data_IF_934835722254
#
_entry.id   IF_934835722254
#
_cell.length_a   1.000
_cell.length_b   1.000
_cell.length_c   1.000
_cell.angle_alpha   90.00
_cell.angle_beta   90.00
_cell.angle_gamma   90.00
#
_symmetry.space_group_name_H-M   'P 1'
#
loop_
_entity.id
_entity.type
_entity.pdbx_description
1 polymer ?
#
# COMPACT_ATOMS: atom_id res chain seq x y z
N UNK A 1 -37.96 15.71 4.21
CA UNK A 1 -37.70 15.12 3.11
C UNK A 1 -36.80 15.10 2.05
N UNK A 2 -35.81 16.24 2.36
CA UNK A 2 -34.90 16.71 1.50
C UNK A 2 -33.74 16.32 2.16
N UNK A 3 -33.05 15.74 3.09
CA UNK A 3 -32.18 14.89 3.68
C UNK A 3 -32.25 13.42 3.60
N UNK A 4 -33.65 12.70 3.23
CA UNK A 4 -33.60 11.51 2.89
C UNK A 4 -33.18 11.11 1.50
N UNK A 5 -33.57 12.12 0.33
CA UNK A 5 -33.34 12.17 -0.25
C UNK A 5 -31.92 12.07 -0.89
N UNK A 6 -31.39 13.27 -0.05
CA UNK A 6 -29.61 13.55 -0.44
C UNK A 6 -29.28 11.64 0.28
N UNK A 7 -29.58 11.58 1.36
CA UNK A 7 -28.64 10.45 2.25
C UNK A 7 -28.64 9.17 1.58
N UNK A 8 -30.07 9.03 0.30
CA UNK A 8 -30.27 7.88 -0.21
C UNK A 8 -29.73 8.07 -1.56
N UNK A 9 -29.18 9.31 -2.47
CA UNK A 9 -28.42 9.36 -3.48
C UNK A 9 -26.75 8.74 -3.48
N UNK A 10 -26.63 8.81 -1.81
CA UNK A 10 -25.30 8.43 -2.09
C UNK A 10 -24.55 6.78 -1.64
N UNK A 11 -25.95 6.50 -1.45
CA UNK A 11 -25.64 4.95 -1.44
C UNK A 11 -25.91 4.25 -2.38
N UNK A 12 -26.80 4.71 -2.98
CA UNK A 12 -27.23 4.33 -4.61
C UNK A 12 -26.26 4.70 -5.71
N UNK A 13 -25.17 5.85 -5.28
CA UNK A 13 -24.30 6.13 -6.55
C UNK A 13 -23.13 5.34 -5.73
N UNK A 14 -22.90 5.10 -5.25
CA UNK A 14 -22.26 3.39 -4.06
C UNK A 14 -22.43 2.60 -4.83
N UNK A 15 -23.43 2.11 -4.86
CA UNK A 15 -24.15 0.92 -5.37
C UNK A 15 -23.33 0.52 -6.85
N UNK A 16 -24.05 1.29 -7.95
CA UNK A 16 -23.67 1.76 -9.08
C UNK A 16 -22.41 1.86 -9.21
N UNK A 17 -21.92 2.25 -8.49
CA UNK A 17 -20.37 2.73 -8.81
C UNK A 17 -19.25 1.73 -8.65
N UNK A 18 -19.94 0.89 -7.78
CA UNK A 18 -18.60 -0.36 -6.56
C UNK A 18 -18.64 -1.40 -7.51
N UNK A 19 -19.44 -1.93 -8.74
CA UNK A 19 -19.13 -3.20 -9.30
C UNK A 19 -18.16 -2.99 -10.20
N UNK A 20 -18.23 -1.16 -10.93
CA UNK A 20 -17.63 -0.56 -12.22
C UNK A 20 -16.01 -0.34 -11.54
N UNK A 21 -15.36 0.08 -10.31
CA UNK A 21 -14.64 0.39 -9.45
C UNK A 21 -14.39 -1.01 -9.09
N UNK A 22 -14.73 -2.08 -8.57
CA UNK A 22 -14.26 -3.53 -8.28
C UNK A 22 -13.92 -4.47 -9.65
N UNK A 23 -14.59 -4.29 -10.87
CA UNK A 23 -14.27 -4.46 -11.94
C UNK A 23 -13.03 -3.95 -12.47
N UNK A 24 -12.86 -3.06 -11.81
CA UNK A 24 -11.83 -1.88 -12.56
C UNK A 24 -10.61 -2.12 -12.12
N UNK A 25 -10.38 -2.70 -10.55
CA UNK A 25 -9.74 -3.07 -9.67
C UNK A 25 -9.18 -4.64 -9.55
N UNK A 26 -10.11 -5.32 -10.08
CA UNK A 26 -9.84 -6.68 -10.17
C UNK A 26 -8.63 -6.84 -11.35
N UNK A 27 -9.41 -6.32 -12.65
CA UNK A 27 -9.05 -6.09 -13.79
C UNK A 27 -6.92 -5.47 -13.86
N UNK A 28 -6.88 -4.62 -12.91
CA UNK A 28 -5.92 -4.29 -13.15
C UNK A 28 -5.07 -4.96 -12.24
N UNK A 29 -5.06 -6.51 -11.62
CA UNK A 29 -4.16 -7.19 -11.22
C UNK A 29 -3.41 -6.50 -9.77
N UNK A 30 -2.69 -7.64 -8.95
CA UNK A 30 -2.40 -6.95 -7.92
C UNK A 30 -2.75 -6.31 -6.85
N UNK A 31 -4.13 -5.73 -7.06
CA UNK A 31 -4.86 -5.07 -5.35
C UNK A 31 -4.69 -6.16 -4.52
N UNK A 32 -5.56 -7.52 -4.68
CA UNK A 32 -5.81 -8.58 -3.95
C UNK A 32 -4.18 -9.00 -3.18
N UNK A 33 -3.27 -8.82 -3.18
CA UNK A 33 -2.36 -9.56 -3.04
C UNK A 33 -1.44 -8.12 -2.15
N UNK A 34 -2.02 -7.03 -1.96
CA UNK A 34 -1.35 -6.13 -1.00
C UNK A 34 -2.54 -5.17 -0.40
N UNK A 35 -3.81 -6.02 -0.88
CA UNK A 35 -4.99 -5.24 0.33
C UNK A 35 -4.55 -5.62 1.55
N UNK A 36 -3.89 -7.01 1.86
CA UNK A 36 -3.79 -7.47 3.59
C UNK A 36 -2.85 -6.63 3.95
N UNK A 37 -1.59 -6.27 3.26
CA UNK A 37 -0.62 -5.00 3.90
C UNK A 37 -1.45 -3.97 4.37
N UNK A 38 -2.09 -3.28 3.73
CA UNK A 38 -2.94 -2.13 4.07
C UNK A 38 -3.70 -2.39 5.37
N UNK A 39 -4.29 -3.55 5.58
CA UNK A 39 -4.76 -3.62 7.22
C UNK A 39 -3.89 -4.05 8.08
N UNK A 40 -2.36 -4.56 8.30
CA UNK A 40 -1.70 -4.56 9.12
C UNK A 40 -1.11 -6.23 8.65
N UNK A 41 -2.37 -6.98 7.19
CA UNK A 41 -1.87 -8.48 7.66
C UNK A 41 -0.72 -8.70 6.55
N UNK A 42 0.49 -8.78 7.35
CA UNK A 42 1.63 -9.28 6.65
C UNK A 42 1.88 -10.81 6.54
N UNK A 43 1.96 -11.28 5.54
CA UNK A 43 2.40 -12.96 5.39
C UNK A 43 3.17 -13.37 6.44
N UNK A 44 3.09 -14.78 7.22
CA UNK A 44 4.20 -15.25 8.00
C UNK A 44 5.83 -15.21 6.95
N UNK A 45 5.87 -15.03 5.65
CA UNK A 45 7.39 -14.79 5.51
C UNK A 45 8.01 -13.51 5.42
N UNK A 46 6.80 -12.62 5.40
CA UNK A 46 8.00 -10.93 5.52
C UNK A 46 7.94 -10.63 7.37
N UNK A 47 7.05 -11.36 8.05
CA UNK A 47 7.26 -11.48 9.37
C UNK A 47 8.45 -11.96 10.03
N UNK A 48 8.75 -13.40 9.54
CA UNK A 48 10.20 -13.89 9.03
C UNK A 48 11.05 -13.18 8.70
N UNK A 49 11.34 -12.21 7.60
CA UNK A 49 11.99 -11.59 6.84
C UNK A 49 12.63 -10.57 7.61
N UNK A 50 11.68 -9.80 9.04
CA UNK A 50 11.84 -8.71 9.48
C UNK A 50 12.11 -9.70 10.62
N UNK A 51 12.26 -10.39 11.19
CA UNK A 51 12.49 -11.32 13.25
C UNK A 51 13.83 -11.49 12.71
N UNK A 52 14.16 -10.64 14.07
CA UNK A 52 15.69 -10.55 14.47
C UNK A 52 16.81 -9.97 13.67
N UNK A 53 16.31 -8.81 12.78
CA UNK A 53 16.96 -8.31 12.00
C UNK A 53 16.53 -6.51 12.45
N UNK A 54 17.01 -5.89 12.49
CA UNK A 54 17.00 -4.46 12.94
C UNK A 54 17.00 -3.63 12.10
N UNK A 55 15.49 -3.67 11.11
CA UNK A 55 15.79 -2.91 9.79
C UNK A 55 15.66 -1.30 9.97
N UNK A 56 16.15 -0.56 9.15
CA UNK A 56 16.49 0.29 9.01
C UNK A 56 15.16 0.71 8.01
N UNK A 57 13.84 1.77 8.54
CA UNK A 57 12.73 1.77 8.01
C UNK A 57 12.53 3.40 7.14
N UNK A 58 12.43 3.20 6.21
CA UNK A 58 12.56 4.43 5.14
C UNK A 58 10.73 4.76 4.78
N UNK A 59 10.37 5.62 4.97
CA UNK A 59 9.08 6.07 4.71
C UNK A 59 9.14 7.06 3.86
N UNK A 60 8.53 6.60 2.63
CA UNK A 60 8.43 8.18 1.33
C UNK A 60 6.48 8.32 1.19
N UNK A 61 6.00 9.57 0.63
CA UNK A 61 4.66 9.74 0.74
C UNK A 61 4.49 10.50 -0.72
N UNK A 62 5.75 10.32 -1.20
CA UNK A 62 5.52 10.87 -2.72
C UNK A 62 5.87 9.76 -4.00
N UNK A 63 5.64 9.66 -5.19
CA UNK A 63 5.76 8.99 -6.06
C UNK A 63 7.73 9.61 -6.14
N UNK A 64 7.93 10.57 -6.22
CA UNK A 64 9.60 11.14 -6.45
C UNK A 64 10.02 10.84 -5.01
N UNK A 65 9.38 10.85 -3.91
CA UNK A 65 10.58 10.30 -2.31
C UNK A 65 10.49 9.01 -2.50
N UNK A 66 9.68 8.56 -3.39
CA UNK A 66 9.62 6.62 -3.44
C UNK A 66 11.33 6.42 -4.25
N UNK A 67 11.51 7.17 -5.38
CA UNK A 67 12.39 6.97 -6.45
C UNK A 67 13.62 6.90 -5.33
N UNK A 68 13.53 8.58 -4.77
CA UNK A 68 14.97 8.60 -4.30
C UNK A 68 15.81 7.81 -3.04
N UNK A 69 14.26 7.01 -2.36
CA UNK A 69 14.37 6.05 -1.25
C UNK A 69 14.71 4.49 -1.60
N UNK A 70 14.34 4.42 -2.81
CA UNK A 70 15.09 3.12 -3.46
C UNK A 70 16.59 3.33 -4.04
N UNK A 71 16.61 4.35 -4.31
CA UNK A 71 18.15 4.83 -4.51
C UNK A 71 19.09 4.71 -2.90
N UNK A 72 18.31 5.37 -2.19
CA UNK A 72 19.33 5.30 -1.16
C UNK A 72 18.68 3.77 -0.48
N UNK A 73 18.29 2.99 -0.33
CA UNK A 73 18.14 1.76 -0.24
C UNK A 73 19.15 0.90 -1.22
N UNK A 74 19.15 1.22 -2.30
CA UNK A 74 20.49 0.36 -2.61
C UNK A 74 21.59 0.71 -2.52
N UNK A 75 22.25 2.30 -2.23
CA UNK A 75 23.11 2.66 -1.66
C UNK A 75 23.53 1.88 -0.30
N UNK A 76 22.97 2.30 0.35
CA UNK A 76 23.01 1.85 2.10
C UNK A 76 23.13 0.45 2.08
N UNK A 77 22.56 -0.32 0.95
CA UNK A 77 22.89 -2.25 0.72
C UNK A 77 24.14 -2.59 0.08
N UNK A 78 24.50 -1.14 -0.74
CA UNK A 78 26.16 -1.55 -1.23
C UNK A 78 27.03 -1.58 -0.02
N UNK A 79 26.46 -0.17 1.04
CA UNK A 79 27.98 0.01 1.63
C UNK A 79 27.65 -1.56 2.77
N UNK A 80 26.37 -1.86 3.72
CA UNK A 80 26.62 -2.64 4.33
C UNK A 80 25.21 -3.54 3.96
N UNK A 81 25.96 -4.75 3.29
CA UNK A 81 25.20 -6.05 2.97
C UNK A 81 24.44 -7.18 3.67
N UNK A 82 24.32 -6.76 4.95
CA UNK A 82 23.73 -7.15 6.11
C UNK A 82 22.48 -6.32 6.68
N UNK A 83 22.58 -4.85 6.11
CA UNK A 83 21.41 -3.99 6.34
C UNK A 83 20.15 -4.29 5.72
N UNK A 84 19.50 -4.32 6.31
CA UNK A 84 17.77 -5.16 5.80
C UNK A 84 16.88 -3.78 5.87
N UNK A 85 16.30 -2.94 5.02
CA UNK A 85 15.76 -2.00 4.50
C UNK A 85 14.58 -2.48 4.14
N UNK A 86 13.75 -1.20 5.25
CA UNK A 86 12.03 -1.51 4.58
C UNK A 86 11.56 -0.70 4.21
N UNK A 87 11.06 -0.64 2.85
CA UNK A 87 10.19 0.90 2.09
C UNK A 87 8.95 0.66 2.74
N UNK A 88 8.57 1.63 2.68
CA UNK A 88 6.65 1.86 3.12
C UNK A 88 6.11 3.24 2.06
N UNK A 89 5.80 2.79 1.76
CA UNK A 89 5.00 3.94 0.10
C UNK A 89 3.63 4.19 0.60
N UNK A 90 3.39 5.65 0.83
CA UNK A 90 1.97 5.85 0.55
C UNK A 90 1.41 7.01 -0.26
N UNK A 91 1.79 6.60 -1.51
CA UNK A 91 1.38 7.01 -2.86
C UNK A 91 -0.07 7.02 -3.33
N UNK A 92 -1.02 8.66 -2.95
CA UNK A 92 -2.47 8.41 -3.30
C UNK A 92 -2.88 8.22 -4.97
#
# INVERSE_FOLDING_TARGET
>A
MIRLIYNLLWPIGLLLFLPSYLAKMFRRGGYRENFGQRLSFYSTEYRQRLHGKNPTWIHAVSVGEVVIALQLAEQLRALQPNLNCVLTATTT
#
